data_IF_997247780736
#
_entry.id   IF_997247780736
#
_cell.length_a   1.000
_cell.length_b   1.000
_cell.length_c   1.000
_cell.angle_alpha   90.00
_cell.angle_beta   90.00
_cell.angle_gamma   90.00
#
_symmetry.space_group_name_H-M   'P 1'
#
loop_
_entity.id
_entity.type
_entity.pdbx_description
1 polymer ?
#
# COMPACT_ATOMS: atom_id res chain seq x y z
N UNK A 1 -2.83 -24.39 6.86
CA UNK A 1 -2.03 -23.93 6.94
C UNK A 1 -2.46 -22.12 7.14
N UNK A 2 -3.29 -21.72 8.33
CA UNK A 2 -4.05 -20.65 8.54
C UNK A 2 -3.99 -19.16 7.66
N UNK A 3 -4.58 -18.99 6.29
CA UNK A 3 -5.14 -17.15 6.67
C UNK A 3 -4.70 -15.76 6.72
N UNK A 4 -3.10 -15.72 6.63
CA UNK A 4 -2.86 -14.50 6.26
C UNK A 4 -3.88 -13.90 4.95
N UNK A 5 -4.79 -12.95 4.98
CA UNK A 5 -5.33 -13.00 4.51
C UNK A 5 -4.64 -12.40 3.13
N UNK A 6 -5.66 -12.19 1.48
CA UNK A 6 -4.90 -12.07 0.49
C UNK A 6 -3.91 -10.40 0.24
N UNK A 7 -4.69 -9.60 0.99
CA UNK A 7 -3.59 -8.08 1.19
C UNK A 7 -2.50 -8.21 1.78
N UNK A 8 -2.08 -9.16 2.68
CA UNK A 8 -1.06 -9.17 3.77
C UNK A 8 -0.03 -10.21 2.95
N UNK A 9 -0.44 -11.41 2.15
CA UNK A 9 0.40 -11.80 1.58
C UNK A 9 1.09 -11.26 0.44
N UNK A 10 0.29 -10.37 -0.60
CA UNK A 10 0.52 -9.63 -1.64
C UNK A 10 1.57 -8.85 -0.90
N UNK A 11 1.25 -8.09 0.02
CA UNK A 11 2.31 -6.51 0.65
C UNK A 11 3.44 -7.30 1.11
N UNK A 12 3.53 -8.77 1.70
CA UNK A 12 5.12 -9.07 1.83
C UNK A 12 5.66 -9.55 0.69
N UNK A 13 5.15 -10.12 -0.26
CA UNK A 13 5.99 -10.39 -1.64
C UNK A 13 6.07 -9.45 -2.46
N UNK A 14 5.68 -8.32 -2.41
CA UNK A 14 5.74 -7.11 -3.13
C UNK A 14 7.01 -6.06 -2.34
N UNK A 15 6.83 -6.06 -0.81
CA UNK A 15 8.14 -5.92 -0.34
C UNK A 15 9.30 -6.37 -0.47
N UNK A 16 9.58 -7.82 -0.82
CA UNK A 16 10.50 -8.72 -0.85
C UNK A 16 11.30 -8.23 -2.48
N UNK A 17 10.06 -8.16 -3.42
CA UNK A 17 10.00 -7.94 -4.37
C UNK A 17 11.17 -6.18 -4.80
N UNK A 18 10.68 -5.71 -4.22
CA UNK A 18 11.39 -4.43 -3.67
C UNK A 18 11.97 -4.14 -3.54
N UNK A 19 12.71 -4.92 -2.37
CA UNK A 19 14.04 -5.08 -2.12
C UNK A 19 15.07 -5.57 -2.85
N UNK A 20 14.44 -6.78 -3.87
CA UNK A 20 15.80 -7.47 -4.62
C UNK A 20 15.65 -6.10 -6.09
N UNK A 21 15.32 -5.76 -6.31
CA UNK A 21 14.08 -4.75 -7.86
C UNK A 21 14.94 -3.20 -7.33
N UNK A 22 15.50 -2.80 -6.22
CA UNK A 22 15.79 -1.43 -5.81
C UNK A 22 17.46 -1.87 -6.58
N UNK A 23 18.47 -2.87 -6.42
CA UNK A 23 19.21 -2.05 -6.38
C UNK A 23 19.93 -2.36 -7.78
N UNK A 24 19.78 -2.81 -8.79
CA UNK A 24 19.19 -2.77 -10.23
C UNK A 24 18.50 -1.80 -10.39
N UNK A 25 17.62 -1.23 -9.88
CA UNK A 25 16.35 0.26 -10.17
C UNK A 25 17.29 1.40 -10.08
N UNK A 26 18.00 1.68 -8.73
CA UNK A 26 18.74 2.54 -8.38
C UNK A 26 19.81 2.71 -9.19
N UNK A 27 20.15 1.77 -9.72
CA UNK A 27 21.82 1.51 -10.80
C UNK A 27 21.16 2.30 -11.94
N UNK A 28 19.88 1.67 -12.26
CA UNK A 28 19.88 2.42 -13.88
C UNK A 28 19.58 3.94 -14.08
N UNK A 29 18.46 4.03 -13.14
CA UNK A 29 18.19 5.61 -12.61
C UNK A 29 19.53 6.42 -12.46
N UNK A 30 20.67 5.83 -12.29
CA UNK A 30 21.39 6.67 -11.56
C UNK A 30 22.34 6.66 -13.20
N UNK A 31 22.43 6.18 -14.05
CA UNK A 31 22.91 6.63 -15.52
C UNK A 31 22.09 7.70 -15.74
N UNK A 32 21.21 7.96 -15.72
CA UNK A 32 20.30 8.91 -16.32
C UNK A 32 20.24 10.52 -15.54
N UNK A 33 20.22 10.41 -13.86
CA UNK A 33 20.52 11.25 -13.37
C UNK A 33 20.82 10.98 -11.91
N UNK A 34 20.88 12.08 -11.19
CA UNK A 34 22.22 12.51 -9.53
C UNK A 34 21.69 11.68 -8.83
N UNK A 35 22.47 10.51 -8.41
CA UNK A 35 22.23 9.47 -7.22
C UNK A 35 21.24 9.72 -6.26
N UNK A 36 21.14 10.83 -5.70
CA UNK A 36 19.85 11.69 -4.90
C UNK A 36 18.82 11.33 -5.55
N UNK A 37 18.46 11.38 -6.80
CA UNK A 37 17.51 12.14 -7.78
C UNK A 37 16.71 10.60 -7.82
N UNK A 38 17.92 9.96 -8.48
CA UNK A 38 17.44 8.31 -8.75
C UNK A 38 16.97 7.02 -7.73
N UNK A 39 17.86 7.66 -6.30
CA UNK A 39 17.55 6.73 -5.03
C UNK A 39 15.20 7.29 -5.27
N UNK A 40 15.26 8.74 -4.87
CA UNK A 40 13.91 9.32 -4.66
C UNK A 40 13.21 8.65 -5.80
N UNK A 41 13.27 8.93 -6.59
CA UNK A 41 12.25 8.14 -8.25
C UNK A 41 12.20 6.85 -7.79
N UNK A 42 13.57 6.20 -7.73
CA UNK A 42 13.25 4.33 -7.02
C UNK A 42 12.04 4.27 -6.13
N UNK A 43 12.29 4.78 -5.34
CA UNK A 43 11.19 4.62 -3.80
C UNK A 43 9.86 5.28 -4.43
N UNK A 44 9.39 6.38 -4.89
CA UNK A 44 8.29 7.28 -5.57
C UNK A 44 7.82 6.14 -6.43
N UNK A 45 8.69 5.48 -7.23
CA UNK A 45 7.75 4.36 -8.28
C UNK A 45 7.54 3.24 -7.56
N UNK A 46 8.04 2.68 -6.06
CA UNK A 46 7.35 1.31 -5.72
C UNK A 46 6.37 2.24 -4.67
N UNK A 47 6.60 3.52 -4.64
CA UNK A 47 4.79 3.56 -3.76
C UNK A 47 3.93 4.04 -4.89
N UNK A 48 4.20 4.54 -5.96
CA UNK A 48 2.55 4.17 -7.32
C UNK A 48 2.40 3.07 -7.16
N UNK A 49 3.39 1.85 -7.35
CA UNK A 49 2.89 0.64 -7.71
C UNK A 49 2.15 0.08 -6.39
N UNK A 50 2.55 0.47 -5.02
CA UNK A 50 2.27 -0.27 -3.94
C UNK A 50 0.72 0.43 -3.91
N UNK A 51 0.64 2.11 -4.19
CA UNK A 51 -0.78 2.65 -4.49
C UNK A 51 -1.95 2.14 -4.68
N UNK A 52 -1.51 1.65 -6.13
CA UNK A 52 -2.78 1.17 -7.11
C UNK A 52 -3.30 -0.57 -6.39
N UNK A 53 -2.08 -1.38 -5.39
CA UNK A 53 -2.34 -2.17 -4.83
C UNK A 53 -3.52 -1.90 -3.87
N UNK A 54 -3.35 -0.45 -3.36
CA UNK A 54 -4.03 -0.31 -1.62
C UNK A 54 -5.19 0.14 -2.53
N UNK A 55 -5.51 0.83 -3.55
CA UNK A 55 -6.83 1.31 -4.37
C UNK A 55 -7.66 0.39 -4.41
N UNK A 56 -6.79 -0.35 -5.04
CA UNK A 56 -7.24 -1.89 -5.35
C UNK A 56 -8.58 -2.37 -4.03
N UNK A 57 -7.72 -3.06 -3.18
CA UNK A 57 -7.98 -3.55 -1.74
C UNK A 57 -9.25 -2.75 -1.40
N UNK A 58 -9.02 -0.82 -1.12
CA UNK A 58 -9.82 -0.64 -0.54
C UNK A 58 -10.70 0.00 -1.10
N UNK A 59 -11.28 -0.14 -2.41
CA UNK A 59 -12.32 -0.10 -3.48
C UNK A 59 -12.06 1.41 -3.86
N UNK A 60 -11.13 1.96 -3.70
CA UNK A 60 -11.12 3.88 -4.15
C UNK A 60 -11.07 3.88 -5.10
N UNK A 61 -11.02 5.05 -5.98
CA UNK A 61 -10.92 5.50 -6.96
C UNK A 61 -9.56 6.23 -7.19
N UNK A 62 -8.57 5.20 -8.02
CA UNK A 62 -7.45 6.04 -8.61
C UNK A 62 -6.66 6.96 -8.48
N UNK A 63 -7.87 7.95 -9.11
CA UNK A 63 -7.58 9.71 -8.95
C UNK A 63 -7.59 10.00 -7.55
N UNK A 64 -7.90 9.42 -6.62
CA UNK A 64 -8.18 10.59 -5.34
C UNK A 64 -6.38 10.03 -5.00
N UNK A 65 -5.77 8.98 -5.09
CA UNK A 65 -4.19 8.62 -4.83
C UNK A 65 -3.45 9.15 -5.97
N UNK A 66 -4.10 10.00 -7.27
CA UNK A 66 -3.14 10.77 -7.91
C UNK A 66 -2.60 11.99 -7.19
N UNK A 67 -3.34 12.67 -6.52
CA UNK A 67 -2.87 14.05 -5.78
C UNK A 67 -1.96 13.58 -4.93
N UNK A 68 -1.56 12.86 -4.20
CA UNK A 68 -0.71 12.77 -2.91
C UNK A 68 0.64 12.01 -3.31
N UNK A 69 0.60 11.29 -4.59
CA UNK A 69 1.87 10.75 -5.68
C UNK A 69 2.30 11.74 -6.38
N UNK A 70 1.90 13.01 -7.21
CA UNK A 70 1.74 13.86 -7.57
C UNK A 70 2.61 14.86 -6.87
N UNK A 71 1.78 15.27 -5.43
CA UNK A 71 2.47 16.17 -4.50
C UNK A 71 4.14 15.47 -4.50
N UNK A 72 4.25 14.44 -3.66
CA UNK A 72 5.57 13.98 -3.81
C UNK A 72 6.34 13.81 -4.51
N UNK A 73 5.99 13.66 -5.82
CA UNK A 73 6.56 14.14 -7.31
C UNK A 73 7.44 15.32 -7.65
N UNK A 74 6.53 15.98 -6.91
CA UNK A 74 6.94 17.26 -7.15
C UNK A 74 8.20 18.01 -5.94
N UNK A 75 7.85 17.16 -4.70
CA UNK A 75 8.77 17.14 -4.02
C UNK A 75 10.26 16.74 -4.12
N UNK A 76 10.32 15.74 -5.33
CA UNK A 76 11.75 14.45 -5.55
C UNK A 76 12.36 15.86 -6.31
N UNK A 77 12.24 16.76 -7.15
CA UNK A 77 12.93 17.81 -7.73
C UNK A 77 13.48 19.34 -6.63
N UNK A 78 12.89 18.95 -5.16
CA UNK A 78 13.74 19.91 -4.54
C UNK A 78 14.81 19.35 -3.93
N UNK A 79 16.34 19.95 -3.27
CA UNK A 79 16.91 19.66 -2.85
C UNK A 79 16.55 19.84 -1.33
N UNK A 80 15.97 18.39 -0.46
CA UNK A 80 15.65 17.90 0.50
C UNK A 80 16.71 17.03 1.16
N UNK A 81 17.24 16.92 2.38
CA UNK A 81 18.10 15.68 2.52
C UNK A 81 16.85 14.06 2.32
N UNK A 82 17.96 13.27 2.06
CA UNK A 82 16.99 11.88 2.21
C UNK A 82 16.07 11.36 3.15
N UNK A 83 17.04 11.44 3.90
CA UNK A 83 15.52 11.31 5.38
C UNK A 83 14.28 11.89 5.24
N UNK A 84 14.37 13.02 5.31
CA UNK A 84 13.51 14.13 5.16
C UNK A 84 12.04 13.62 4.13
N UNK A 85 12.91 13.45 2.72
CA UNK A 85 11.67 12.70 1.73
C UNK A 85 11.53 11.46 2.63
N UNK A 86 12.09 10.61 3.10
CA UNK A 86 11.28 9.27 3.14
C UNK A 86 10.31 9.69 4.80
N UNK A 87 10.32 10.70 5.49
CA UNK A 87 9.32 11.43 6.25
C UNK A 87 8.04 11.70 5.43
N UNK A 88 8.51 11.85 4.12
CA UNK A 88 7.40 12.84 3.25
C UNK A 88 6.74 11.46 2.59
N UNK A 89 7.35 10.41 2.47
CA UNK A 89 7.12 9.23 1.95
C UNK A 89 6.25 8.16 2.98
N UNK A 90 6.54 8.17 4.33
CA UNK A 90 5.53 7.81 4.98
C UNK A 90 4.29 8.82 5.73
N UNK A 91 4.33 9.95 5.23
CA UNK A 91 3.13 10.49 5.56
C UNK A 91 2.28 10.42 4.27
N UNK A 92 2.28 10.93 3.04
CA UNK A 92 1.93 10.58 1.85
C UNK A 92 1.24 8.63 1.26
N UNK A 93 2.04 7.48 2.43
CA UNK A 93 1.27 6.69 2.30
C UNK A 93 -0.01 6.56 3.28
N UNK A 94 0.26 6.95 4.28
CA UNK A 94 -0.68 7.50 5.21
C UNK A 94 -2.12 8.13 5.46
N UNK A 95 -1.68 9.19 4.11
CA UNK A 95 -2.58 9.51 3.55
C UNK A 95 -3.35 8.95 2.45
N UNK A 96 -2.92 8.16 2.14
CA UNK A 96 -3.40 7.17 0.60
C UNK A 96 -3.96 6.36 1.55
N UNK A 97 -3.34 5.74 2.56
CA UNK A 97 -4.27 4.82 3.48
C UNK A 97 -5.89 5.31 4.07
N UNK A 98 -5.30 6.35 4.83
CA UNK A 98 -6.46 6.74 6.20
C UNK A 98 -7.38 7.74 5.43
N UNK A 99 -6.80 8.63 4.55
CA UNK A 99 -7.99 9.26 3.46
C UNK A 99 -8.44 9.38 2.23
N UNK A 100 -8.28 8.00 2.04
CA UNK A 100 -8.42 7.38 0.37
C UNK A 100 -8.85 5.93 0.91
N UNK A 101 -8.55 5.26 0.57
CA UNK A 101 -8.65 3.71 0.91
C UNK A 101 -9.67 3.14 1.92
N UNK A 102 -9.15 4.20 2.88
CA UNK A 102 -10.11 2.64 4.27
C UNK A 102 -10.68 3.67 5.56
N UNK A 103 -12.00 4.15 5.31
CA UNK A 103 -12.64 5.21 5.89
C UNK A 103 -12.95 4.09 7.17
N UNK A 104 -12.78 3.96 8.08
CA UNK A 104 -12.80 3.29 9.60
C UNK A 104 -13.39 4.24 10.50
N UNK A 105 -13.91 3.68 11.86
CA UNK A 105 -13.79 4.38 12.79
C UNK A 105 -12.44 5.22 13.40
N UNK A 106 -12.51 6.17 13.66
CA UNK A 106 -11.18 7.52 13.46
C UNK A 106 -10.34 6.81 14.77
N UNK A 107 -10.84 6.60 15.79
CA UNK A 107 -9.68 6.50 17.00
C UNK A 107 -8.49 5.41 16.83
N UNK A 108 -9.40 4.25 16.23
CA UNK A 108 -8.63 2.68 16.64
C UNK A 108 -7.14 3.12 15.06
N UNK A 109 -7.79 3.83 14.05
CA UNK A 109 -7.26 3.76 13.15
C UNK A 109 -6.10 4.91 13.06
N UNK A 110 -5.65 5.74 13.48
CA UNK A 110 -5.02 7.18 14.37
C UNK A 110 -3.88 6.51 14.88
N UNK A 111 -4.26 5.70 16.08
CA UNK A 111 -2.99 4.95 17.05
C UNK A 111 -2.28 4.03 16.24
N UNK A 112 -3.17 3.22 15.51
CA UNK A 112 -2.06 1.36 14.71
C UNK A 112 -1.39 2.40 13.42
N UNK A 113 -2.18 3.48 12.84
CA UNK A 113 -1.46 4.06 11.89
C UNK A 113 -0.26 5.34 12.83
N UNK A 114 0.34 6.17 13.86
CA UNK A 114 0.66 6.14 14.21
C UNK A 114 1.83 5.07 14.58
N UNK A 115 1.42 3.95 15.18
CA UNK A 115 2.53 2.95 15.40
C UNK A 115 3.24 2.49 14.54
N UNK A 116 2.55 2.45 13.21
CA UNK A 116 3.04 1.25 11.79
C UNK A 116 3.60 2.63 11.20
N UNK A 117 3.49 3.84 10.94
CA UNK A 117 4.41 4.71 10.90
C UNK A 117 5.53 5.46 11.70
N UNK A 118 5.50 5.33 12.57
CA UNK A 118 6.79 5.14 13.57
C UNK A 118 7.22 3.82 13.36
N UNK A 119 6.95 2.91 13.44
CA UNK A 119 7.76 1.34 13.39
C UNK A 119 8.83 1.68 12.05
N UNK A 120 7.97 2.29 10.83
CA UNK A 120 8.37 1.87 9.42
C UNK A 120 9.56 3.41 9.59
N UNK A 121 9.35 4.64 10.45
CA UNK A 121 10.16 5.45 10.21
C UNK A 121 11.23 4.87 11.04
N UNK A 122 11.39 4.50 12.15
CA UNK A 122 12.25 3.44 12.77
C UNK A 122 12.97 2.54 12.25
N UNK A 123 12.62 1.74 11.47
CA UNK A 123 12.99 0.99 10.63
C UNK A 123 14.54 1.54 9.61
N UNK A 124 13.63 2.34 9.09
CA UNK A 124 14.41 3.60 7.98
C UNK A 124 15.74 3.88 8.30
N UNK A 125 15.06 4.83 9.55
CA UNK A 125 16.79 5.73 10.47
C UNK A 125 17.68 4.92 11.09
N UNK A 126 17.09 3.57 11.19
CA UNK A 126 18.36 2.63 11.70
C UNK A 126 19.09 1.86 10.36
N UNK A 127 18.65 1.58 9.43
CA UNK A 127 19.14 0.75 8.44
C UNK A 127 19.60 1.84 7.11
N UNK A 128 19.36 2.95 7.10
CA UNK A 128 19.53 3.37 6.01
C UNK A 128 20.87 4.10 5.85
N UNK A 129 21.77 4.45 7.06
CA UNK A 129 23.46 5.21 7.30
C UNK A 129 24.39 4.09 6.81
N UNK A 130 24.19 2.59 6.48
CA UNK A 130 24.97 1.71 6.58
C UNK A 130 25.64 0.50 5.17
N UNK A 131 24.77 1.35 4.08
CA UNK A 131 24.89 1.29 3.14
C UNK A 131 23.76 0.54 1.76
N UNK A 132 24.21 0.20 0.86
CA UNK A 132 22.80 -0.14 -0.37
C UNK A 132 22.28 -1.22 -0.08
N UNK A 133 22.84 -2.34 0.79
CA UNK A 133 22.32 -3.87 1.17
C UNK A 133 21.37 -3.48 2.42
N UNK A 134 21.80 -2.03 3.44
CA UNK A 134 21.11 -2.46 4.66
C UNK A 134 19.97 -1.18 3.78
N UNK A 135 20.06 -0.46 3.07
CA UNK A 135 18.99 -0.22 2.73
C UNK A 135 17.70 -1.08 1.71
N UNK A 136 18.49 -1.86 1.12
CA UNK A 136 17.37 -3.06 0.78
C UNK A 136 16.79 -3.35 1.63
N UNK A 137 17.37 -4.00 2.84
CA UNK A 137 16.90 -4.85 3.82
C UNK A 137 15.88 -3.80 4.60
N UNK A 138 16.35 -2.38 4.65
CA UNK A 138 15.16 -1.52 5.27
C UNK A 138 14.17 -1.14 4.34
N UNK A 139 14.03 -1.27 3.23
CA UNK A 139 12.75 -1.15 2.60
C UNK A 139 12.13 -2.36 2.77
N UNK A 140 12.35 -4.11 2.79
CA UNK A 140 11.75 -4.92 3.02
C UNK A 140 11.62 -4.93 4.28
N UNK A 141 11.88 -4.51 5.20
CA UNK A 141 11.32 -4.56 6.74
C UNK A 141 10.15 -3.68 6.64
N UNK A 142 10.51 -2.15 6.01
CA UNK A 142 9.13 -1.28 5.90
C UNK A 142 7.88 -1.46 5.22
N UNK A 143 8.16 -2.18 4.41
CA UNK A 143 6.54 -3.02 3.66
C UNK A 143 6.12 -4.42 5.02
N UNK A 144 7.45 -5.10 5.79
CA UNK A 144 6.90 -5.80 6.43
C UNK A 144 5.84 -5.30 7.42
N UNK A 145 6.59 -4.17 7.69
CA UNK A 145 5.60 -3.54 9.26
C UNK A 145 4.73 -2.76 8.99
N UNK A 146 4.35 -2.78 7.62
CA UNK A 146 3.30 -1.80 6.82
C UNK A 146 1.80 -2.95 6.23
N UNK A 147 2.61 -3.96 6.89
CA UNK A 147 1.74 -5.50 6.66
C UNK A 147 1.17 -5.83 7.49
N UNK A 148 1.38 -5.42 9.08
CA UNK A 148 0.58 -5.72 9.98
C UNK A 148 -0.18 -5.13 10.43
N UNK A 149 -0.58 -3.96 9.26
CA UNK A 149 -2.34 -2.73 9.09
C UNK A 149 -3.31 -3.91 9.03
N UNK A 150 -3.06 -4.15 8.01
CA UNK A 150 -4.42 -5.50 7.70
C UNK A 150 -4.88 -6.43 8.43
N UNK A 151 -4.34 -7.11 9.31
CA UNK A 151 -4.64 -7.60 10.42
C UNK A 151 -5.47 -6.86 11.35
N UNK A 152 -5.41 -5.81 11.80
CA UNK A 152 -5.35 -5.06 12.81
C UNK A 152 -6.53 -4.56 12.42
N UNK A 153 -6.64 -4.49 10.93
CA UNK A 153 -8.08 -2.71 10.39
C UNK A 153 -9.33 -4.04 10.20
N UNK A 154 -9.16 -4.98 10.02
CA UNK A 154 -10.20 -6.20 9.44
C UNK A 154 -10.64 -6.39 8.03
N UNK A 155 -9.88 -5.28 6.95
CA UNK A 155 -9.95 -5.22 5.65
C UNK A 155 -9.72 -6.24 4.97
N UNK A 156 -9.42 -7.02 5.39
CA UNK A 156 -9.26 -8.60 4.93
C UNK A 156 -10.38 -9.20 5.05
N UNK A 157 -11.79 -9.03 5.85
CA UNK A 157 -13.09 -9.56 5.48
C UNK A 157 -13.86 -8.74 4.57
N UNK A 158 -13.53 -7.76 4.49
CA UNK A 158 -14.89 -7.08 3.72
C UNK A 158 -15.45 -7.07 2.65
N UNK A 159 -14.33 -7.58 1.80
CA UNK A 159 -14.38 -8.11 0.38
C UNK A 159 -14.78 -9.96 0.31
N UNK A 160 -15.25 -10.50 1.39
CA UNK A 160 -15.98 -11.78 1.48
C UNK A 160 -17.04 -12.13 2.07
N UNK A 161 -17.39 -10.94 3.17
CA UNK A 161 -18.48 -10.59 3.29
C UNK A 161 -19.18 -9.69 1.85
N UNK A 162 -18.94 -9.13 1.72
CA UNK A 162 -19.51 -8.21 0.27
C UNK A 162 -19.36 -9.48 -0.77
N UNK A 163 -18.62 -10.30 -1.11
CA UNK A 163 -19.14 -11.38 -2.20
C UNK A 163 -19.88 -12.10 -1.77
N UNK A 164 -19.79 -12.53 -0.40
CA UNK A 164 -20.91 -13.47 0.26
C UNK A 164 -22.64 -13.07 -0.03
N UNK A 165 -22.70 -11.89 0.55
CA UNK A 165 -24.28 -10.49 0.34
C UNK A 165 -24.51 -11.06 -1.09
N UNK A 166 -23.47 -10.85 -2.10
CA UNK A 166 -23.99 -10.55 -3.25
C UNK A 166 -24.49 -12.53 -3.84
N UNK A 167 -23.81 -13.32 -3.07
CA UNK A 167 -23.42 -14.20 -3.97
C UNK A 167 -25.25 -15.18 -3.69
N UNK A 168 -25.48 -14.67 -2.00
CA UNK A 168 -27.01 -15.03 -1.42
C UNK A 168 -28.25 -14.26 -2.22
N UNK A 169 -27.72 -13.25 -2.66
CA UNK A 169 -28.63 -11.88 -3.44
C UNK A 169 -28.79 -12.74 -4.89
N UNK A 170 -27.84 -12.80 -6.08
CA UNK A 170 -28.07 -13.50 -6.66
C UNK A 170 -28.79 -14.75 -7.00
N UNK A 171 -28.55 -15.54 -6.24
CA UNK A 171 -29.50 -17.02 -5.69
C UNK A 171 -30.73 -16.67 -5.38
N UNK A 172 -31.03 -15.69 -4.86
CA UNK A 172 -32.45 -15.09 -4.82
C UNK A 172 -33.29 -14.76 -5.93
N UNK A 173 -32.62 -13.68 -6.58
CA UNK A 173 -32.89 -12.98 -8.09
C UNK A 173 -33.05 -14.56 -9.09
N UNK A 174 -32.23 -15.26 -9.02
CA UNK A 174 -32.64 -16.73 -9.82
C UNK A 174 -33.80 -17.79 -9.46
N UNK A 175 -34.04 -17.80 -8.33
CA UNK A 175 -35.37 -18.29 -7.86
C UNK A 175 -36.12 -17.65 -8.03
N UNK A 176 -36.28 -16.20 -7.52
CA UNK A 176 -37.39 -15.41 -8.16
C UNK A 176 -38.02 -15.15 -9.60
N UNK A 177 -36.70 -15.20 -10.75
CA UNK A 177 -37.34 -15.68 -12.26
C UNK A 177 -37.01 -17.55 -12.21
N UNK A 178 -37.16 -18.15 -11.68
CA UNK A 178 -37.68 -19.72 -12.02
C UNK A 178 -38.92 -19.72 -11.59
N UNK A 179 -39.29 -19.18 -10.67
CA UNK A 179 -40.88 -19.01 -10.16
C UNK A 179 -41.43 -18.09 -10.45
N UNK A 180 -41.18 -16.79 -11.37
CA UNK A 180 -41.73 -15.64 -11.91
C UNK A 180 -42.25 -16.60 -13.66
N UNK A 181 -41.02 -17.64 -13.84
CA UNK A 181 -41.30 -18.14 -15.15
C UNK A 181 -42.40 -19.53 -15.11
N UNK A 182 -42.61 -20.01 -14.13
CA UNK A 182 -43.49 -20.83 -13.86
C UNK A 182 -44.91 -20.91 -12.88
N UNK A 183 -45.37 -18.96 -12.99
CA UNK A 183 -46.66 -18.77 -13.18
C UNK A 183 -47.15 -18.12 -14.37
N UNK A 184 -46.30 -17.60 -15.42
CA UNK A 184 -47.06 -17.14 -16.71
C UNK A 184 -47.00 -18.10 -17.84
N UNK A 185 -48.10 -19.67 -17.61
CA UNK A 185 -48.14 -19.98 -18.32
C UNK A 185 -49.43 -20.68 -17.95
#
# INVERSE_FOLDING_TARGET
>A
MGILGKPVRTTIIYGLLCAIVFIPASTLLNNFFLWPIAFRLTLWTFLVIYSVLLVRWGSARITSALFPLLFLLAINFIEIQDTTFMFFLIFVLSWIRSGVCFKTSIPKTICLEAFISIGGAAVVLYLFPFGIISRATGIWLFFLVQSMYFPFTGVTNYNEEKIEADAFDQAKRHAEKIIADRYFV
#
